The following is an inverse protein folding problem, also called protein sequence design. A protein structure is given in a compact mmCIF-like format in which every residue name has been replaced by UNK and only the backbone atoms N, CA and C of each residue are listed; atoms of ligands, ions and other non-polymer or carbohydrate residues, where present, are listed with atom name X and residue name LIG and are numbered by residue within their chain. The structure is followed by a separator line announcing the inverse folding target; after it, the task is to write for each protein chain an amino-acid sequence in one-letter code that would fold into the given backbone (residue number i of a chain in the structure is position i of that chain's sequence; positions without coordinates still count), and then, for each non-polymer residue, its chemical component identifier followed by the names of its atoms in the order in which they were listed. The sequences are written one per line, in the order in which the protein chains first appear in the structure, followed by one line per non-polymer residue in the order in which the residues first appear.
data_IF_096738428972
#
_entry.id   IF_096738428972
#
_cell.length_a   1.000
_cell.length_b   1.000
_cell.length_c   1.000
_cell.angle_alpha   90.00
_cell.angle_beta   90.00
_cell.angle_gamma   90.00
#
_symmetry.space_group_name_H-M   'P 1'
#
loop_
_entity.id
_entity.type
_entity.pdbx_description
1 polymer ?
#
# COMPACT_ATOMS: atom_id res chain seq x y z
N UNK A 1 -6.28 -39.88 -14.72
CA UNK A 1 -6.27 -39.74 -13.02
C UNK A 1 -5.10 -38.96 -12.97
N UNK A 2 -5.29 -37.16 -12.04
CA UNK A 2 -6.41 -37.18 -11.38
C UNK A 2 -6.22 -35.48 -11.91
N UNK A 3 -6.96 -34.72 -13.08
CA UNK A 3 -7.54 -33.50 -12.61
C UNK A 3 -8.92 -33.97 -11.77
N UNK A 4 -8.85 -33.57 -10.62
CA UNK A 4 -10.10 -32.62 -9.68
C UNK A 4 -9.19 -32.09 -8.07
N UNK A 5 -9.35 -30.82 -7.97
CA UNK A 5 -9.79 -30.27 -6.87
C UNK A 5 -9.47 -28.57 -6.79
N UNK A 6 -9.88 -28.05 -7.59
CA UNK A 6 -9.92 -26.56 -7.72
C UNK A 6 -11.69 -26.32 -7.64
N UNK A 7 -11.85 -26.43 -5.98
CA UNK A 7 -13.19 -26.08 -5.54
C UNK A 7 -12.66 -25.45 -4.35
N UNK A 8 -12.70 -24.14 -4.14
CA UNK A 8 -12.83 -24.04 -3.29
C UNK A 8 -11.85 -23.02 -2.76
N UNK A 9 -12.13 -21.18 -1.99
CA UNK A 9 -12.81 -20.49 -1.67
C UNK A 9 -12.23 -19.23 -2.58
N UNK A 10 -13.95 -18.60 -2.84
CA UNK A 10 -13.64 -17.29 -3.81
C UNK A 10 -14.05 -16.32 -1.95
N UNK A 11 -12.89 -15.59 -1.65
CA UNK A 11 -12.57 -14.64 -1.20
C UNK A 11 -13.31 -13.09 -1.32
N UNK A 12 -14.17 -12.69 -1.75
CA UNK A 12 -14.51 -11.34 -2.14
C UNK A 12 -13.67 -10.19 -0.88
N UNK A 13 -12.51 -9.91 -1.86
CA UNK A 13 -12.27 -8.36 -1.55
C UNK A 13 -12.73 -7.43 -1.87
N UNK A 14 -13.17 -6.55 -1.39
CA UNK A 14 -13.99 -5.20 -1.33
C UNK A 14 -13.30 -3.92 -1.50
N UNK A 15 -12.80 -3.87 -2.82
CA UNK A 15 -12.68 -1.75 -2.27
C UNK A 15 -13.83 -1.22 -2.61
N UNK A 16 -14.40 -0.37 -1.35
CA UNK A 16 -15.41 0.29 -1.12
C UNK A 16 -14.96 1.59 -1.25
N UNK A 17 -15.25 2.36 -2.75
CA UNK A 17 -15.77 3.53 -2.84
C UNK A 17 -16.21 4.32 -1.30
N UNK A 18 -15.82 5.68 -0.88
CA UNK A 18 -16.88 6.38 0.00
C UNK A 18 -17.67 7.18 -0.44
N UNK A 19 -19.05 6.01 -0.81
CA UNK A 19 -20.55 6.43 -0.87
C UNK A 19 -20.81 6.55 0.68
N UNK A 20 -21.84 7.26 0.82
CA UNK A 20 -22.42 7.48 2.21
C UNK A 20 -23.08 6.40 3.04
N UNK A 21 -21.41 5.99 3.90
CA UNK A 21 -21.85 5.30 4.81
C UNK A 21 -23.37 6.03 5.90
N UNK A 22 -24.26 5.06 5.56
CA UNK A 22 -25.47 5.76 6.39
C UNK A 22 -26.07 5.16 8.21
N UNK A 23 -25.00 5.84 8.57
CA UNK A 23 -24.63 5.37 10.18
C UNK A 23 -25.56 5.98 11.00
N UNK A 24 -27.32 5.80 11.64
CA UNK A 24 -27.71 5.84 12.33
C UNK A 24 -28.99 7.00 12.28
N UNK A 25 -30.36 6.09 11.95
CA UNK A 25 -31.63 6.93 12.50
C UNK A 25 -32.42 5.14 12.74
N UNK A 26 -32.24 5.18 13.98
CA UNK A 26 -33.41 4.64 14.94
C UNK A 26 -35.02 5.33 14.77
N UNK A 27 -35.95 5.15 14.59
CA UNK A 27 -37.13 5.14 14.62
C UNK A 27 -37.79 6.11 13.46
N UNK A 28 -38.52 5.72 11.92
CA UNK A 28 -39.54 5.91 11.70
C UNK A 28 -40.65 4.78 11.21
N UNK A 29 -41.33 4.58 11.16
CA UNK A 29 -42.54 3.67 10.47
C UNK A 29 -43.33 3.71 9.11
N UNK A 30 -43.06 2.55 8.58
CA UNK A 30 -44.15 2.93 7.59
C UNK A 30 -43.73 3.09 5.73
N UNK A 31 -43.72 2.02 5.13
CA UNK A 31 -44.31 2.28 3.61
C UNK A 31 -43.76 2.81 2.48
N UNK A 32 -42.54 1.76 1.92
CA UNK A 32 -42.91 1.34 0.17
C UNK A 32 -41.89 0.61 0.20
N UNK A 33 -42.05 -0.35 -0.47
CA UNK A 33 -40.83 -1.07 -1.08
C UNK A 33 -39.89 -0.62 -2.24
N UNK A 34 -39.15 -0.24 -2.60
CA UNK A 34 -38.18 0.12 -3.62
C UNK A 34 -36.97 -1.18 -3.69
N UNK A 35 -36.88 -1.95 -4.14
CA UNK A 35 -36.14 -2.73 -4.60
C UNK A 35 -34.79 -1.91 -4.97
N UNK A 36 -33.83 -1.88 -3.46
CA UNK A 36 -32.42 -1.45 -3.48
C UNK A 36 -31.50 -2.50 -4.37
N UNK A 37 -30.84 -2.74 -5.53
CA UNK A 37 -29.83 -3.03 -5.85
C UNK A 37 -28.57 -3.14 -5.14
N UNK A 38 -28.27 -4.23 -5.04
CA UNK A 38 -27.09 -4.56 -3.93
C UNK A 38 -25.83 -4.41 -4.74
N UNK A 39 -24.85 -3.52 -4.14
CA UNK A 39 -23.66 -3.09 -4.84
C UNK A 39 -23.13 -4.27 -4.97
N UNK A 40 -22.46 -4.45 -6.61
CA UNK A 40 -21.56 -5.50 -7.08
C UNK A 40 -20.21 -5.41 -6.50
N UNK A 41 -19.37 -6.13 -6.21
CA UNK A 41 -18.11 -6.01 -6.03
C UNK A 41 -17.24 -5.45 -7.24
N UNK A 42 -16.21 -4.84 -6.71
CA UNK A 42 -15.27 -4.15 -7.62
C UNK A 42 -14.30 -5.15 -8.07
N UNK A 43 -13.93 -5.68 -8.73
CA UNK A 43 -12.80 -6.45 -9.21
C UNK A 43 -11.17 -5.71 -8.80
N UNK A 44 -10.77 -6.18 -7.92
CA UNK A 44 -9.42 -5.65 -7.32
C UNK A 44 -8.85 -7.28 -7.47
N UNK A 45 -7.68 -7.60 -8.07
CA UNK A 45 -6.86 -8.38 -7.97
C UNK A 45 -6.06 -8.13 -6.79
N UNK A 46 -6.76 -9.14 -5.84
CA UNK A 46 -5.72 -9.17 -4.40
C UNK A 46 -5.45 -10.76 -4.20
N UNK A 47 -3.79 -11.26 -4.52
CA UNK A 47 -4.24 -13.00 -4.40
C UNK A 47 -3.24 -12.91 -3.10
N UNK A 48 -3.88 -14.05 -2.14
CA UNK A 48 -3.40 -14.50 -0.49
C UNK A 48 -3.31 -16.03 -0.88
N UNK A 49 -2.15 -16.64 -0.76
CA UNK A 49 -2.19 -18.04 -0.88
C UNK A 49 -2.89 -18.55 0.35
N UNK A 50 -3.06 -19.95 0.42
CA UNK A 50 -3.70 -20.63 1.58
C UNK A 50 -3.00 -21.18 2.28
N UNK A 51 -2.76 -21.33 3.44
CA UNK A 51 -2.10 -22.66 4.06
C UNK A 51 -2.95 -23.87 3.63
N UNK A 52 -1.68 -24.76 3.77
CA UNK A 52 -1.64 -26.37 3.92
C UNK A 52 -1.15 -26.79 5.43
N UNK A 53 -1.69 -26.79 6.27
CA UNK A 53 -0.76 -27.56 7.50
C UNK A 53 -0.81 -28.99 7.23
N UNK A 54 -0.07 -29.69 7.71
CA UNK A 54 0.06 -30.93 7.71
C UNK A 54 2.03 -30.66 8.76
N UNK A 55 1.56 -31.35 10.19
CA UNK A 55 2.85 -32.58 10.75
C UNK A 55 3.81 -31.75 12.04
N UNK A 56 3.14 -31.63 13.10
CA UNK A 56 4.03 -32.16 14.13
C UNK A 56 6.02 -32.28 13.87
N UNK A 57 6.98 -31.73 13.78
CA UNK A 57 7.46 -32.28 14.74
C UNK A 57 8.24 -31.21 15.66
N UNK A 58 8.41 -30.81 17.08
CA UNK A 58 8.62 -30.59 18.00
C UNK A 58 11.05 -31.06 17.85
N UNK A 59 11.57 -30.16 17.62
CA UNK A 59 13.07 -29.99 17.61
C UNK A 59 13.73 -28.74 18.76
N UNK A 60 13.46 -29.33 20.11
CA UNK A 60 14.51 -28.52 20.94
C UNK A 60 16.27 -28.53 20.14
N UNK A 61 16.48 -27.55 19.95
CA UNK A 61 18.54 -27.71 19.91
C UNK A 61 18.67 -26.18 20.78
N UNK A 62 18.63 -26.37 21.92
CA UNK A 62 19.96 -26.07 22.81
C UNK A 62 20.85 -24.74 22.26
N UNK A 63 21.42 -23.71 23.07
CA UNK A 63 22.43 -23.11 22.96
C UNK A 63 23.87 -23.51 23.02
N UNK A 64 24.65 -22.53 22.96
CA UNK A 64 25.79 -22.50 22.31
C UNK A 64 26.21 -22.51 21.51
N UNK A 65 27.35 -21.82 20.97
CA UNK A 65 28.58 -21.91 21.23
C UNK A 65 29.16 -20.71 20.74
N UNK A 66 29.94 -19.89 21.78
CA UNK A 66 31.15 -19.56 21.87
C UNK A 66 31.79 -18.36 21.23
N UNK A 67 31.86 -17.22 22.11
CA UNK A 67 32.98 -16.18 22.07
C UNK A 67 34.23 -16.53 22.06
N UNK A 68 35.09 -16.04 21.13
CA UNK A 68 36.60 -16.84 21.07
C UNK A 68 36.92 -15.07 20.80
N UNK A 69 37.14 -14.40 22.12
CA UNK A 69 38.32 -13.15 21.81
C UNK A 69 40.10 -14.02 21.73
N UNK A 70 40.40 -13.61 20.58
CA UNK A 70 41.86 -13.81 20.71
C UNK A 70 42.27 -12.51 21.00
N UNK A 71 42.81 -12.18 21.99
CA UNK A 71 43.95 -10.84 22.84
C UNK A 71 45.03 -11.01 21.65
N UNK A 72 45.05 -9.85 21.13
CA UNK A 72 46.75 -9.44 19.94
C UNK A 72 46.79 -8.21 21.23
N UNK A 73 47.76 -8.71 22.03
CA UNK A 73 48.71 -6.88 22.71
C UNK A 73 49.43 -6.44 22.04
N UNK A 74 49.03 -5.38 21.48
CA UNK A 74 50.51 -4.43 21.32
C UNK A 74 49.97 -2.68 22.04
N UNK A 75 51.07 -2.83 22.80
CA UNK A 75 51.49 -1.59 23.70
C UNK A 75 51.90 -0.76 22.40
N UNK A 76 51.42 0.75 22.38
CA UNK A 76 52.36 1.88 22.53
C UNK A 76 51.13 3.11 22.07
N UNK A 77 50.97 3.68 23.10
CA UNK A 77 51.29 5.31 22.98
C UNK A 77 50.72 5.79 21.81
N UNK A 78 49.40 6.74 22.06
CA UNK A 78 49.25 8.21 22.11
C UNK A 78 48.01 8.07 22.36
N UNK A 79 47.65 9.34 22.94
CA UNK A 79 46.08 9.89 23.65
C UNK A 79 45.50 10.13 22.26
N UNK A 80 44.25 9.61 21.80
CA UNK A 80 43.33 10.73 21.01
C UNK A 80 42.09 10.53 22.18
N UNK A 81 41.10 11.71 22.08
CA UNK A 81 40.47 12.19 22.69
C UNK A 81 38.87 10.97 22.97
N UNK A 82 38.73 11.00 24.06
CA UNK A 82 37.71 9.42 24.54
C UNK A 82 36.39 10.32 24.05
N UNK A 83 36.23 11.22 23.42
CA UNK A 83 34.91 11.59 22.94
C UNK A 83 34.37 10.79 21.79
N UNK A 84 35.90 11.05 20.74
CA UNK A 84 35.31 10.51 19.52
C UNK A 84 34.68 9.18 19.15
N UNK A 85 35.49 8.21 19.71
CA UNK A 85 35.19 6.83 19.43
C UNK A 85 33.84 6.16 20.81
N UNK A 86 33.87 7.23 21.31
CA UNK A 86 32.38 6.57 22.55
C UNK A 86 30.83 7.30 21.32
N UNK A 87 31.14 8.39 20.99
CA UNK A 87 30.33 9.08 20.09
C UNK A 87 29.56 8.34 18.19
N UNK A 88 30.80 7.94 17.83
CA UNK A 88 30.85 6.66 16.80
C UNK A 88 30.03 5.66 17.04
N UNK A 89 30.46 4.27 18.07
CA UNK A 89 29.62 3.71 18.94
C UNK A 89 28.24 3.82 18.90
N UNK A 90 28.04 4.69 19.66
CA UNK A 90 26.78 5.51 20.03
C UNK A 90 25.53 5.47 18.78
N UNK A 91 26.57 6.45 18.07
CA UNK A 91 26.04 6.66 16.46
C UNK A 91 25.35 4.94 15.65
N UNK A 92 25.92 4.35 15.57
CA UNK A 92 26.16 3.32 14.91
C UNK A 92 25.02 2.21 15.75
N UNK A 93 25.07 2.13 17.31
CA UNK A 93 24.25 1.31 17.75
C UNK A 93 22.46 1.90 18.09
N UNK A 94 22.80 3.69 17.40
CA UNK A 94 21.60 3.97 17.00
C UNK A 94 21.06 3.64 16.07
N UNK A 95 21.42 3.60 14.66
CA UNK A 95 21.05 3.34 13.52
C UNK A 95 20.90 2.11 13.21
N UNK A 96 21.35 1.12 13.35
CA UNK A 96 21.48 -0.45 14.22
C UNK A 96 19.77 -0.51 15.05
N UNK A 97 19.57 0.20 16.14
CA UNK A 97 17.86 0.11 17.08
C UNK A 97 17.01 0.72 15.86
N UNK A 98 17.34 1.61 15.24
CA UNK A 98 16.22 2.23 13.91
C UNK A 98 15.87 1.20 13.00
N UNK A 99 17.32 0.93 12.57
CA UNK A 99 16.71 0.08 11.27
C UNK A 99 15.92 -1.26 11.98
N UNK A 100 16.39 -1.67 12.83
CA UNK A 100 15.46 -3.16 13.27
C UNK A 100 14.37 -2.64 13.39
N UNK A 101 13.67 -1.26 14.12
CA UNK A 101 12.73 -0.99 14.44
C UNK A 101 11.56 -0.76 13.05
N UNK A 102 12.29 -0.44 12.36
CA UNK A 102 11.33 -0.16 11.20
C UNK A 102 11.19 -1.56 10.52
N UNK A 103 11.99 -2.23 10.16
CA UNK A 103 11.93 -3.62 9.71
C UNK A 103 10.96 -4.29 10.44
N UNK A 104 11.00 -4.03 12.03
CA UNK A 104 9.88 -4.63 12.95
C UNK A 104 8.80 -4.35 12.53
N UNK A 105 8.15 -3.00 12.06
CA UNK A 105 7.20 -2.45 11.72
C UNK A 105 6.47 -3.13 10.32
N UNK A 106 7.51 -3.02 9.29
CA UNK A 106 7.34 -3.30 8.02
C UNK A 106 6.97 -5.24 8.00
N UNK A 107 7.56 -6.05 8.85
CA UNK A 107 6.89 -7.20 8.79
C UNK A 107 5.94 -7.39 9.22
N UNK A 108 5.53 -6.66 10.44
CA UNK A 108 3.87 -6.66 11.06
C UNK A 108 3.04 -6.21 10.34
N UNK A 109 2.78 -4.81 9.44
CA UNK A 109 2.49 -4.66 7.98
C UNK A 109 2.03 -5.56 7.29
N UNK A 110 3.22 -6.09 6.74
CA UNK A 110 3.29 -7.21 6.17
C UNK A 110 2.23 -8.90 6.18
N UNK A 111 2.70 -9.33 7.93
CA UNK A 111 1.91 -9.84 8.40
C UNK A 111 0.14 -9.92 8.26
N UNK A 112 -0.21 -8.32 8.65
CA UNK A 112 -1.59 -7.51 8.60
C UNK A 112 -2.32 -7.89 6.92
N UNK A 113 -1.38 -7.45 6.05
CA UNK A 113 -1.76 -7.45 4.71
C UNK A 113 -2.10 -8.26 3.99
N UNK A 114 -1.42 -10.00 4.50
CA UNK A 114 -1.90 -10.84 3.87
C UNK A 114 -2.10 -11.85 4.90
N UNK A 115 -2.57 -11.64 6.16
CA UNK A 115 -3.47 -12.77 7.29
C UNK A 115 -5.05 -11.85 7.81
N UNK A 116 -4.55 -10.90 8.09
CA UNK A 116 -5.86 -10.30 8.90
C UNK A 116 -7.10 -10.08 7.87
N UNK A 117 -8.43 -10.66 8.35
CA UNK A 117 -9.69 -10.32 7.86
C UNK A 117 -9.68 -8.99 8.18
N UNK A 118 -10.82 -8.04 6.56
CA UNK A 118 -10.70 -6.75 6.20
C UNK A 118 -10.64 -6.38 5.00
N UNK A 119 -10.71 -4.76 4.60
CA UNK A 119 -10.22 -4.30 3.77
C UNK A 119 -9.68 -3.36 3.44
N UNK A 120 -9.10 -2.71 2.55
CA UNK A 120 -8.21 -1.75 2.15
C UNK A 120 -9.08 -0.40 1.88
N UNK A 121 -9.31 0.76 2.75
CA UNK A 121 -10.13 1.87 2.50
C UNK A 121 -9.18 2.58 1.49
N UNK A 122 -10.10 3.00 0.57
CA UNK A 122 -9.16 4.11 -0.85
C UNK A 122 -9.91 5.76 -0.29
N UNK A 123 -8.83 6.26 -0.10
CA UNK A 123 -9.15 7.97 0.65
C UNK A 123 -8.28 9.10 0.04
N UNK A 124 -7.48 8.05 -1.44
CA UNK A 124 -6.28 8.96 -2.42
C UNK A 124 -7.22 9.46 -3.52
N UNK A 125 -8.01 10.34 -3.20
CA UNK A 125 -8.97 11.53 -4.47
C UNK A 125 -7.71 12.57 -4.53
N UNK A 126 -6.95 12.59 -5.78
CA UNK A 126 -6.60 13.69 -6.04
C UNK A 126 -7.36 14.71 -6.34
N UNK A 127 -6.23 16.16 -6.18
CA UNK A 127 -6.90 17.22 -6.89
C UNK A 127 -8.04 17.28 -8.15
N UNK A 128 -7.92 16.97 -9.09
CA UNK A 128 -9.15 16.88 -10.32
C UNK A 128 -10.22 16.01 -9.43
N UNK A 129 -10.13 14.67 -8.69
CA UNK A 129 -11.58 14.19 -8.42
C UNK A 129 -11.67 15.02 -7.03
N UNK A 130 -10.99 15.48 -6.04
CA UNK A 130 -11.25 16.27 -5.00
C UNK A 130 -13.05 17.03 -5.11
N UNK A 131 -13.05 18.06 -5.55
CA UNK A 131 -14.33 18.49 -5.98
C UNK A 131 -15.92 18.12 -6.03
N UNK A 132 -15.80 15.97 -6.90
CA UNK A 132 -16.32 15.58 -6.77
C UNK A 132 -16.92 15.18 -5.55
N UNK A 133 -15.42 14.41 -4.55
CA UNK A 133 -15.66 14.01 -3.76
C UNK A 133 -16.29 14.50 -2.15
N UNK A 134 -16.09 16.18 -2.32
CA UNK A 134 -16.46 17.09 -1.55
C UNK A 134 -17.75 17.04 -1.58
N UNK A 135 -18.89 16.82 -2.82
CA UNK A 135 -19.48 17.26 -3.31
C UNK A 135 -20.58 16.45 -3.30
N UNK A 136 -20.50 14.86 -2.81
CA UNK A 136 -20.77 13.84 -2.67
C UNK A 136 -20.92 14.11 -1.11
N UNK A 137 -19.83 14.35 -0.42
CA UNK A 137 -20.20 14.46 1.06
C UNK A 137 -20.87 15.43 1.78
N UNK A 138 -21.80 16.51 0.82
CA UNK A 138 -22.16 17.39 1.12
C UNK A 138 -21.48 18.78 0.87
N UNK A 139 -20.92 19.04 0.74
CA UNK A 139 -19.58 20.13 0.57
C UNK A 139 -19.62 21.14 -0.56
N UNK A 140 -20.03 22.06 -0.71
CA UNK A 140 -19.98 22.82 -2.14
C UNK A 140 -18.59 23.80 -1.70
N UNK A 141 -17.58 23.05 -2.77
CA UNK A 141 -16.09 24.74 -2.78
C UNK A 141 -17.16 25.70 -3.43
N UNK A 142 -16.85 27.44 -2.42
CA UNK A 142 -17.11 28.00 -3.21
C UNK A 142 -16.36 28.73 -4.72
N UNK A 143 -14.96 28.30 -4.12
CA UNK A 143 -13.79 28.79 -5.34
C UNK A 143 -13.15 27.61 -5.93
N UNK A 144 -13.60 26.72 -7.21
CA UNK A 144 -12.98 25.44 -6.91
C UNK A 144 -11.37 25.25 -7.67
N UNK A 145 -10.94 26.78 -8.21
CA UNK A 145 -9.45 26.98 -8.24
C UNK A 145 -9.03 27.73 -6.70
N UNK A 146 -9.29 27.73 -5.94
CA UNK A 146 -8.74 27.55 -4.57
C UNK A 146 -8.02 26.07 -4.20
N UNK A 147 -6.80 26.02 -4.45
CA UNK A 147 -6.25 24.24 -4.31
C UNK A 147 -5.98 24.24 -2.98
N UNK A 148 -5.55 25.12 -2.07
CA UNK A 148 -5.01 25.58 -1.05
C UNK A 148 -6.50 25.14 0.32
N UNK A 149 -7.17 25.57 -0.32
CA UNK A 149 -9.11 25.56 0.62
C UNK A 149 -9.91 24.60 0.08
N UNK A 150 -9.70 24.07 -0.86
CA UNK A 150 -9.96 22.63 -1.41
C UNK A 150 -9.34 21.14 -0.81
N UNK A 151 -8.13 21.22 -0.43
CA UNK A 151 -6.75 20.10 0.07
C UNK A 151 -7.40 20.73 1.66
N UNK A 152 -7.51 21.81 2.15
CA UNK A 152 -8.04 22.01 3.25
C UNK A 152 -9.13 20.75 3.71
N UNK A 153 -10.27 21.64 2.92
CA UNK A 153 -11.62 20.84 3.41
C UNK A 153 -11.44 19.28 3.37
N UNK A 154 -10.64 18.48 1.63
CA UNK A 154 -10.86 16.78 1.77
C UNK A 154 -10.12 16.70 2.92
N UNK A 155 -8.87 17.20 3.77
CA UNK A 155 -8.17 16.83 4.89
C UNK A 155 -9.29 16.88 6.08
N UNK A 156 -9.88 17.70 6.14
CA UNK A 156 -10.76 17.59 7.62
C UNK A 156 -11.69 16.46 7.31
N UNK A 157 -12.28 16.47 5.93
CA UNK A 157 -13.33 15.09 5.69
C UNK A 157 -12.60 13.32 6.33
N UNK A 158 -10.64 13.45 5.49
CA UNK A 158 -10.45 12.61 5.84
C UNK A 158 -10.19 12.42 6.99
N UNK A 159 -9.46 13.41 8.04
CA UNK A 159 -9.35 13.57 9.51
C UNK A 159 -10.42 12.96 10.21
N UNK A 160 -12.26 13.15 9.95
CA UNK A 160 -12.72 12.78 10.44
C UNK A 160 -13.13 11.32 10.10
N UNK A 161 -13.05 10.56 9.33
CA UNK A 161 -13.21 9.44 9.01
C UNK A 161 -12.13 8.52 9.79
N UNK A 162 -10.69 8.95 9.66
CA UNK A 162 -9.66 8.44 10.29
C UNK A 162 -9.70 8.22 11.71
N UNK A 163 -10.24 9.42 12.31
CA UNK A 163 -10.48 9.46 13.81
C UNK A 163 -11.55 9.26 13.98
N UNK A 164 -12.99 8.87 13.23
CA UNK A 164 -13.89 8.14 13.98
C UNK A 164 -13.19 6.74 14.29
N UNK A 165 -14.23 6.11 15.81
CA UNK A 165 -13.94 4.86 16.64
C UNK A 165 -14.35 3.53 15.52
N UNK A 166 -14.87 3.92 14.72
CA UNK A 166 -14.94 2.74 13.56
C UNK A 166 -14.61 2.52 12.05
N UNK A 167 -13.03 3.29 12.48
CA UNK A 167 -12.20 3.61 11.42
C UNK A 167 -11.03 2.94 12.24
N UNK A 168 -10.74 1.63 12.45
CA UNK A 168 -9.68 1.20 13.23
C UNK A 168 -9.66 -0.26 12.10
N UNK A 169 -8.41 -1.07 12.94
CA UNK A 169 -7.43 -2.05 12.37
C UNK A 169 -7.88 -3.47 12.20
N UNK A 170 -9.18 -3.17 13.23
CA UNK A 170 -10.06 -4.56 13.37
C UNK A 170 -10.62 -5.13 12.09
N UNK A 171 -11.16 -4.14 11.28
CA UNK A 171 -11.78 -4.38 9.97
C UNK A 171 -10.95 -3.58 8.30
N UNK A 172 -9.80 -2.26 9.02
CA UNK A 172 -9.62 -1.95 7.83
C UNK A 172 -8.13 -1.70 8.13
N UNK A 173 -8.00 -2.98 7.55
CA UNK A 173 -6.48 -3.38 7.19
C UNK A 173 -5.47 -2.43 6.54
N UNK A 174 -5.89 -1.91 5.92
CA UNK A 174 -5.07 -0.35 4.96
C UNK A 174 -5.46 0.36 4.81
N UNK A 175 -4.83 1.75 4.28
CA UNK A 175 -5.50 2.85 3.75
C UNK A 175 -4.87 3.67 2.98
N UNK A 176 -5.54 3.85 1.53
CA UNK A 176 -4.44 4.31 0.47
C UNK A 176 -4.94 6.31 0.30
N UNK A 177 -3.60 6.84 0.75
CA UNK A 177 -3.53 8.36 0.51
C UNK A 177 -3.44 8.95 -0.72
N UNK A 178 -3.76 10.18 -0.47
CA UNK A 178 -2.91 11.17 -2.08
C UNK A 178 -1.91 11.74 -0.99
N UNK A 179 -1.03 12.12 -2.13
CA UNK A 179 0.47 12.75 -1.23
C UNK A 179 1.20 13.82 -0.89
N UNK A 180 -0.50 14.48 -1.19
CA UNK A 180 -0.39 16.02 0.30
C UNK A 180 -0.91 15.45 1.52
N UNK A 181 -2.06 14.26 1.84
CA UNK A 181 -2.30 14.09 2.51
C UNK A 181 -1.31 13.69 3.42
N UNK A 182 -0.88 12.61 2.83
CA UNK A 182 0.64 11.99 3.89
C UNK A 182 2.17 12.38 3.96
N UNK A 183 2.01 13.74 2.70
CA UNK A 183 3.52 14.48 3.27
C UNK A 183 3.60 15.97 3.80
N UNK A 184 2.19 16.12 3.73
CA UNK A 184 2.04 17.80 4.33
C UNK A 184 1.00 17.59 5.09
N UNK A 185 0.16 16.88 5.93
CA UNK A 185 -0.71 17.04 6.41
C UNK A 185 -0.71 16.16 7.83
N UNK A 186 -1.17 16.24 8.65
CA UNK A 186 -0.85 15.77 10.42
C UNK A 186 -2.54 15.54 10.65
N UNK A 187 -2.71 14.42 11.26
CA UNK A 187 -4.11 14.32 11.61
C UNK A 187 -3.91 13.95 13.56
N UNK A 188 -4.95 14.96 14.15
CA UNK A 188 -4.25 15.36 16.20
C UNK A 188 -2.54 15.55 16.16
N UNK A 189 -2.28 16.44 15.39
CA UNK A 189 -1.11 17.12 15.19
C UNK A 189 0.17 15.90 14.95
N UNK A 190 -0.31 14.31 14.81
CA UNK A 190 0.74 13.62 14.53
C UNK A 190 1.05 13.44 12.91
N UNK A 191 2.17 13.15 11.69
CA UNK A 191 1.71 12.89 10.71
C UNK A 191 1.04 11.27 10.63
N UNK A 192 0.10 11.66 9.23
CA UNK A 192 -0.98 11.14 8.88
C UNK A 192 -0.39 9.15 8.89
N UNK A 193 0.43 9.03 8.31
CA UNK A 193 1.27 7.95 8.36
C UNK A 193 1.12 7.30 9.70
N UNK A 194 1.62 8.10 10.34
CA UNK A 194 2.45 7.43 11.81
C UNK A 194 1.02 7.01 12.41
N UNK A 195 0.16 8.21 11.88
CA UNK A 195 -1.47 8.38 12.99
C UNK A 195 -2.01 7.05 12.50
N UNK A 196 -2.17 6.59 11.47
CA UNK A 196 -2.68 5.23 10.75
C UNK A 196 -1.92 3.77 11.47
N UNK A 197 -0.57 4.18 11.25
CA UNK A 197 -0.02 2.97 12.16
C UNK A 197 -0.41 2.47 13.48
N UNK A 198 0.28 3.92 14.05
CA UNK A 198 0.17 3.67 15.65
C UNK A 198 -0.96 3.40 16.19
N UNK A 199 -1.89 4.35 15.50
CA UNK A 199 -2.85 4.45 16.89
C UNK A 199 -4.01 4.09 16.23
N UNK A 200 -4.28 3.29 14.54
CA UNK A 200 -5.26 2.62 13.94
C UNK A 200 -5.04 1.65 14.33
N UNK A 201 -3.67 1.06 14.03
CA UNK A 201 -3.01 0.00 13.35
C UNK A 201 -3.89 -0.71 11.74
N UNK A 202 -3.60 0.50 11.25
CA UNK A 202 -4.61 0.58 9.61
C UNK A 202 -2.86 0.78 8.75
N UNK A 203 -2.61 -0.40 7.92
CA UNK A 203 -1.29 -0.30 7.17
C UNK A 203 -1.32 1.19 5.73
N UNK A 204 -0.75 2.26 5.66
CA UNK A 204 -0.74 3.06 5.10
C UNK A 204 -0.01 2.93 3.84
N UNK A 205 -1.02 3.26 2.66
CA UNK A 205 -0.52 2.77 1.17
C UNK A 205 -0.30 4.52 0.29
N UNK A 206 0.52 4.86 -0.17
CA UNK A 206 0.44 5.97 -1.29
C UNK A 206 0.04 5.76 -2.64
N UNK A 207 -1.12 6.55 -2.72
CA UNK A 207 -1.03 6.65 -4.26
C UNK A 207 -0.21 7.67 -4.98
N UNK A 208 0.70 7.24 -6.13
CA UNK A 208 1.76 7.42 -6.35
C UNK A 208 1.12 8.06 -8.41
N UNK A 209 0.42 7.45 -8.59
CA UNK A 209 -0.34 8.03 -10.32
C UNK A 209 -0.39 9.59 -10.48
N UNK A 210 -0.18 10.05 -11.45
CA UNK A 210 -0.21 11.40 -11.15
C UNK A 210 -1.29 12.01 -12.80
N UNK A 211 -2.40 11.09 -12.46
CA UNK A 211 -3.64 10.94 -13.68
C UNK A 211 -3.32 10.17 -14.94
N UNK A 212 -4.46 10.09 -16.07
CA UNK A 212 -4.15 9.53 -16.80
C UNK A 212 -4.00 10.33 -18.34
N UNK A 213 -3.62 9.41 -19.19
CA UNK A 213 -2.91 10.22 -20.53
C UNK A 213 -4.37 10.51 -21.39
N UNK A 214 -4.32 10.85 -22.34
CA UNK A 214 -5.99 11.02 -23.53
C UNK A 214 -6.03 9.14 -23.59
N UNK A 215 -7.61 9.01 -24.31
CA UNK A 215 -7.66 7.83 -24.36
C UNK A 215 -7.23 7.27 -25.55
N UNK A 216 -6.61 6.53 -25.76
CA UNK A 216 -5.83 5.59 -27.31
C UNK A 216 -5.76 3.95 -27.57
N UNK A 217 -6.31 3.66 -28.35
CA UNK A 217 -6.45 1.78 -28.38
C UNK A 217 -7.53 1.58 -26.88
N UNK A 218 -8.75 2.11 -26.92
CA UNK A 218 -9.44 1.82 -26.04
C UNK A 218 -9.11 1.67 -24.37
N UNK A 219 -7.78 2.28 -23.94
CA UNK A 219 -7.02 2.24 -22.74
C UNK A 219 -7.21 3.74 -22.47
N UNK A 220 -6.51 4.19 -20.84
CA UNK A 220 -5.91 5.15 -20.47
C UNK A 220 -4.89 5.12 -20.00
N UNK A 221 -3.14 4.82 -19.96
CA UNK A 221 -2.10 4.68 -19.49
C UNK A 221 -1.87 6.39 -18.68
N UNK A 222 -1.30 5.54 -17.64
CA UNK A 222 -0.68 6.61 -16.40
C UNK A 222 -0.16 7.72 -17.13
N UNK A 223 -0.03 8.93 -16.72
CA UNK A 223 1.14 10.04 -16.99
C UNK A 223 2.44 9.59 -16.53
N UNK A 224 3.05 9.90 -16.95
CA UNK A 224 4.78 10.05 -16.34
C UNK A 224 4.53 10.41 -14.98
N UNK A 225 5.50 9.81 -13.99
CA UNK A 225 5.47 10.66 -12.65
C UNK A 225 6.60 11.42 -12.06
N UNK A 226 6.86 12.47 -12.65
CA UNK A 226 8.12 13.47 -12.49
C UNK A 226 8.32 12.97 -10.79
N UNK A 227 9.91 12.86 -10.66
CA UNK A 227 10.23 13.26 -9.53
C UNK A 227 10.03 11.41 -8.60
N UNK A 228 9.50 10.21 -9.14
CA UNK A 228 9.16 8.94 -8.53
C UNK A 228 9.94 8.46 -7.90
N UNK A 229 11.75 8.56 -7.88
CA UNK A 229 12.97 8.05 -7.18
C UNK A 229 12.84 8.88 -6.32
N UNK A 230 12.59 10.48 -5.90
CA UNK A 230 12.37 10.62 -4.71
C UNK A 230 11.41 10.33 -3.74
N UNK A 231 10.23 10.64 -4.44
CA UNK A 231 9.28 10.25 -3.58
C UNK A 231 9.10 8.45 -3.73
N UNK A 232 9.28 7.65 -4.44
CA UNK A 232 9.72 6.50 -3.09
C UNK A 232 10.42 6.48 -2.33
N UNK A 233 12.08 7.26 -2.36
CA UNK A 233 13.25 7.48 -1.59
C UNK A 233 12.71 8.09 -0.07
N UNK A 234 11.38 8.83 0.01
CA UNK A 234 10.83 9.32 0.51
C UNK A 234 9.86 8.88 1.44
N UNK A 235 9.28 7.85 0.70
CA UNK A 235 8.31 6.69 1.36
C UNK A 235 9.12 5.11 2.19
N UNK A 236 10.53 4.96 1.93
CA UNK A 236 10.68 3.82 1.69
C UNK A 236 11.42 4.11 2.92
N UNK A 237 11.40 3.03 4.25
CA UNK A 237 11.82 2.58 5.56
C UNK A 237 12.77 1.87 5.54
N UNK A 238 13.71 1.98 4.77
CA UNK A 238 15.23 0.90 4.98
C UNK A 238 16.05 1.13 3.98
N UNK A 239 17.53 2.18 4.49
CA UNK A 239 18.70 1.90 3.73
C UNK A 239 18.46 2.05 2.15
N UNK A 240 18.98 3.08 1.90
CA UNK A 240 20.55 3.95 1.91
C UNK A 240 20.10 5.46 1.41
N UNK A 241 19.00 6.12 1.00
CA UNK A 241 19.26 7.27 0.09
C UNK A 241 18.58 8.51 1.11
N UNK A 242 18.15 8.56 2.37
CA UNK A 242 18.30 9.25 3.15
C UNK A 242 19.23 10.01 4.23
N UNK A 243 19.45 10.99 3.84
CA UNK A 243 21.09 11.82 4.57
C UNK A 243 20.06 12.22 6.34
N UNK A 244 20.93 12.00 7.35
CA UNK A 244 20.63 12.30 8.49
C UNK A 244 19.93 14.00 8.60
N UNK A 245 20.15 14.56 7.38
CA UNK A 245 20.24 15.80 7.66
C UNK A 245 18.41 16.44 7.12
N UNK A 246 17.98 15.63 6.70
CA UNK A 246 16.40 15.95 6.57
C UNK A 246 15.44 15.41 7.69
N UNK A 247 15.68 15.61 9.00
CA UNK A 247 14.65 15.33 9.59
C UNK A 247 14.10 13.49 10.10
N UNK A 248 15.00 12.82 9.88
CA UNK A 248 14.88 11.60 10.62
C UNK A 248 15.13 11.28 11.62
N UNK A 249 13.87 12.05 12.23
CA UNK A 249 13.69 11.68 13.80
C UNK A 249 11.88 11.06 13.58
N UNK A 250 11.24 10.86 14.46
CA UNK A 250 9.72 10.91 15.11
C UNK A 250 8.63 11.22 13.88
N UNK A 251 9.10 12.40 13.34
CA UNK A 251 8.05 13.23 12.44
C UNK A 251 8.19 13.27 11.25
N UNK A 252 9.20 12.07 10.13
CA UNK A 252 9.13 11.90 8.64
C UNK A 252 7.90 11.30 8.59
N UNK A 253 7.13 12.39 7.65
CA UNK A 253 5.89 11.81 7.11
C UNK A 253 5.54 10.33 5.86
N UNK A 254 6.35 10.20 5.61
CA UNK A 254 6.52 8.65 5.01
C UNK A 254 7.23 7.17 5.66
N UNK A 255 7.43 7.65 7.22
CA UNK A 255 8.21 6.59 8.09
C UNK A 255 7.43 5.42 7.82
N UNK A 256 6.58 4.79 7.76
CA UNK A 256 5.52 3.94 7.78
C UNK A 256 4.39 3.77 6.74
N UNK A 257 4.99 4.42 5.47
CA UNK A 257 3.67 3.83 4.28
C UNK A 257 4.59 2.87 3.79
N UNK A 258 3.75 1.47 3.70
CA UNK A 258 3.79 -0.01 3.16
C UNK A 258 4.00 0.15 2.12
N UNK A 259 3.30 0.92 0.93
CA UNK A 259 3.01 0.35 -0.29
C UNK A 259 2.42 1.24 -1.10
N UNK A 260 2.25 1.40 -2.48
CA UNK A 260 1.70 2.41 -3.28
C UNK A 260 0.72 1.69 -3.72
N UNK A 261 0.05 2.73 -4.82
CA UNK A 261 -1.08 2.27 -5.27
C UNK A 261 -0.95 3.10 -6.76
N UNK A 262 -1.15 2.53 -8.15
CA UNK A 262 -1.21 3.05 -9.02
C UNK A 262 -2.39 2.56 -9.85
N UNK A 263 -3.06 3.79 -10.62
CA UNK A 263 -4.54 3.21 -11.26
C UNK A 263 -4.30 3.62 -13.08
N UNK A 264 -4.40 2.73 -13.71
CA UNK A 264 -4.98 3.21 -15.14
C UNK A 264 -6.16 2.46 -15.63
N UNK A 265 -6.90 2.63 -16.75
CA UNK A 265 -8.27 2.77 -17.43
C UNK A 265 -8.45 1.87 -18.27
N UNK A 266 -9.05 0.92 -18.65
CA UNK A 266 -9.56 0.21 -19.69
C UNK A 266 -11.45 0.64 -20.22
N UNK A 267 -11.18 1.03 -20.99
CA UNK A 267 -12.38 1.49 -21.80
C UNK A 267 -13.26 0.60 -22.86
N UNK A 268 -12.29 -0.41 -23.40
CA UNK A 268 -12.70 -1.13 -24.43
C UNK A 268 -11.99 -2.64 -24.22
N UNK A 269 -12.40 -3.90 -25.13
CA UNK A 269 -11.60 -4.65 -25.24
C UNK A 269 -10.45 -4.48 -26.27
N UNK A 270 -10.30 -4.01 -25.93
CA UNK A 270 -8.62 -3.90 -26.88
C UNK A 270 -7.50 -4.45 -26.35
N UNK A 271 -6.96 -5.53 -27.35
CA UNK A 271 -5.63 -6.71 -26.78
C UNK A 271 -4.86 -5.90 -26.85
N UNK A 272 -4.70 -4.94 -27.40
CA UNK A 272 -3.44 -4.10 -27.60
C UNK A 272 -2.67 -3.09 -26.21
N UNK A 273 -4.36 -2.47 -26.47
CA UNK A 273 -4.37 -1.22 -25.32
C UNK A 273 -4.45 -1.84 -23.62
N UNK A 274 -5.09 -2.83 -23.45
CA UNK A 274 -4.72 -3.58 -22.44
C UNK A 274 -3.06 -4.41 -21.78
N UNK A 275 -2.84 -4.76 -23.04
CA UNK A 275 -1.18 -5.48 -23.19
C UNK A 275 -0.29 -3.91 -22.63
N UNK A 276 -0.68 -2.82 -23.10
CA UNK A 276 -0.12 -1.85 -22.68
C UNK A 276 -0.27 -0.99 -21.57
N UNK A 277 -1.33 -1.31 -20.61
CA UNK A 277 -1.77 -1.11 -19.96
C UNK A 277 -0.64 -2.14 -18.50
N UNK A 278 -1.40 -3.29 -19.00
CA UNK A 278 -0.43 -4.22 -17.68
C UNK A 278 1.01 -4.19 -17.89
N UNK A 279 1.70 -3.76 -19.20
CA UNK A 279 3.10 -3.60 -19.05
C UNK A 279 3.67 -2.32 -18.39
N UNK A 280 2.92 -1.40 -18.81
CA UNK A 280 3.01 0.27 -17.92
C UNK A 280 3.10 -0.13 -16.06
N UNK A 281 1.73 -0.80 -15.70
CA UNK A 281 1.89 -1.53 -14.23
C UNK A 281 2.63 -1.94 -13.68
N UNK A 282 2.89 -3.25 -14.52
CA UNK A 282 4.21 -3.96 -14.18
C UNK A 282 5.49 -3.08 -13.79
N UNK A 283 5.81 -2.40 -14.91
CA UNK A 283 7.43 -1.56 -14.87
C UNK A 283 7.41 -0.81 -13.95
N UNK A 284 6.11 -0.10 -13.06
CA UNK A 284 6.08 1.03 -12.31
C UNK A 284 6.08 0.10 -10.98
N UNK A 285 5.27 -1.22 -11.07
CA UNK A 285 5.27 -2.43 -9.37
C UNK A 285 6.89 -2.13 -9.58
N UNK A 286 7.79 -2.65 -9.96
CA UNK A 286 8.87 -3.35 -10.24
C UNK A 286 9.78 -1.94 -10.16
N UNK A 287 9.71 -0.42 -10.08
CA UNK A 287 10.05 0.16 -9.64
C UNK A 287 10.07 0.79 -8.17
N UNK A 288 8.70 0.16 -7.85
CA UNK A 288 8.09 0.33 -6.12
C UNK A 288 9.10 -0.65 -5.56
N UNK A 289 8.63 -2.34 -5.63
CA UNK A 289 9.68 -3.25 -5.28
C UNK A 289 11.39 -2.87 -5.11
N UNK A 290 11.42 -2.09 -6.29
CA UNK A 290 12.94 -1.61 -5.70
C UNK A 290 13.52 -0.58 -4.89
N UNK A 291 12.54 0.32 -4.33
CA UNK A 291 12.42 1.01 -3.99
C UNK A 291 12.11 0.19 -1.73
N UNK A 292 11.46 -0.84 -1.86
CA UNK A 292 11.40 -1.76 -0.84
C UNK A 292 10.11 -1.83 -0.60
N UNK A 293 8.97 -0.85 -1.52
CA UNK A 293 7.64 -0.82 -1.15
C UNK A 293 6.72 -1.95 -1.48
N UNK A 294 5.76 -2.45 -1.21
CA UNK A 294 4.88 -3.09 -2.28
C UNK A 294 3.84 -2.29 -3.01
N UNK A 295 3.77 -2.39 -4.19
CA UNK A 295 3.41 -1.93 -4.93
C UNK A 295 1.51 -2.93 -5.40
N UNK A 296 0.31 -1.95 -4.89
CA UNK A 296 -0.87 -2.31 -5.64
C UNK A 296 -0.75 -1.87 -7.23
N UNK A 297 -1.12 -2.54 -8.16
CA UNK A 297 -1.60 -2.73 -9.40
C UNK A 297 -2.95 -2.66 -9.98
N UNK A 298 -3.44 -1.35 -10.27
CA UNK A 298 -5.14 -1.17 -10.09
C UNK A 298 -5.13 -0.82 -11.96
N UNK A 299 -5.27 -1.86 -13.15
CA UNK A 299 -5.38 -1.60 -13.91
C UNK A 299 -7.47 -1.90 -14.62
N UNK A 300 -7.95 -0.38 -13.92
CA UNK A 300 -9.39 -0.99 -13.77
C UNK A 300 -10.37 -0.55 -15.29
N UNK A 301 -10.89 -1.93 -15.19
CA UNK A 301 -11.88 -1.79 -16.61
C UNK A 301 -13.14 -1.07 -15.83
N UNK A 302 -13.27 -0.13 -16.79
CA UNK A 302 -14.65 0.58 -16.87
C UNK A 302 -15.93 0.44 -16.51
N UNK A 303 -17.01 0.19 -15.47
CA UNK A 303 -18.12 -0.02 -14.64
C UNK A 303 -19.06 0.06 -15.95
N UNK A 304 -18.78 1.33 -17.06
CA UNK A 304 -19.75 1.80 -18.14
C UNK A 304 -19.89 0.62 -18.88
N UNK A 305 -18.95 0.05 -19.45
CA UNK A 305 -18.56 -1.24 -20.54
C UNK A 305 -19.55 -1.91 -20.39
N UNK A 306 -20.36 -2.38 -21.38
CA UNK A 306 -21.37 -3.21 -21.43
C UNK A 306 -21.12 -4.41 -20.61
N UNK A 307 -21.90 -5.27 -20.91
CA UNK A 307 -21.54 -6.85 -19.78
C UNK A 307 -20.46 -7.58 -20.97
N UNK A 308 -21.17 -7.58 -22.18
CA UNK A 308 -19.97 -8.52 -23.13
C UNK A 308 -18.80 -7.69 -23.21
N UNK A 309 -18.61 -6.48 -23.54
CA UNK A 309 -17.80 -5.90 -23.65
C UNK A 309 -16.34 -6.16 -22.39
N UNK A 310 -16.88 -5.91 -21.47
CA UNK A 310 -16.64 -6.18 -19.85
C UNK A 310 -16.31 -7.27 -20.03
N UNK A 311 -16.82 -8.56 -20.30
CA UNK A 311 -16.08 -9.54 -20.30
C UNK A 311 -15.09 -9.83 -21.15
N UNK A 312 -15.10 -9.87 -22.31
CA UNK A 312 -14.18 -9.40 -23.11
C UNK A 312 -12.76 -9.13 -22.58
N UNK A 313 -13.16 -7.64 -22.15
CA UNK A 313 -11.51 -7.16 -21.70
C UNK A 313 -11.16 -7.78 -20.59
N UNK A 314 -11.96 -7.95 -19.80
CA UNK A 314 -11.65 -8.69 -18.13
C UNK A 314 -10.53 -9.98 -18.79
N UNK A 315 -11.29 -10.81 -19.83
CA UNK A 315 -10.37 -11.77 -20.05
C UNK A 315 -9.04 -11.81 -20.29
N UNK A 316 -8.96 -10.44 -21.45
CA UNK A 316 -7.81 -10.61 -21.86
C UNK A 316 -6.57 -10.02 -20.27
N UNK A 317 -7.71 -9.15 -19.74
CA UNK A 317 -6.65 -8.43 -18.75
C UNK A 317 -6.44 -9.47 -17.84
N UNK A 318 -6.93 -10.74 -17.17
CA UNK A 318 -6.28 -11.49 -16.60
C UNK A 318 -5.44 -12.55 -16.62
N UNK A 319 -5.80 -12.77 -18.25
CA UNK A 319 -4.45 -13.43 -19.14
C UNK A 319 -3.09 -12.44 -19.14
N UNK A 320 -3.37 -11.62 -19.22
CA UNK A 320 -2.05 -10.49 -19.23
C UNK A 320 -1.38 -10.58 -17.39
N UNK A 321 -2.02 -10.26 -16.76
CA UNK A 321 -1.74 -10.23 -15.78
C UNK A 321 -1.10 -11.57 -14.63
N UNK A 322 -1.81 -12.88 -15.61
CA UNK A 322 -1.40 -13.77 -15.04
C UNK A 322 -0.27 -14.40 -15.75
N UNK A 323 0.33 -13.76 -17.01
CA UNK A 323 1.57 -14.54 -17.87
C UNK A 323 2.66 -13.11 -17.15
N UNK A 324 2.25 -11.66 -16.12
CA UNK A 324 3.24 -11.37 -16.13
C UNK A 324 3.77 -11.65 -14.39
N UNK A 325 2.91 -12.35 -13.52
CA UNK A 325 2.84 -13.02 -12.81
C UNK A 325 4.18 -13.86 -12.67
N UNK A 326 3.47 -15.01 -13.69
CA UNK A 326 4.86 -16.47 -13.59
C UNK A 326 5.89 -16.03 -14.18
N UNK A 327 5.83 -14.68 -14.69
CA UNK A 327 7.30 -14.37 -15.05
C UNK A 327 8.45 -13.85 -14.01
N UNK A 328 7.41 -13.04 -12.85
CA UNK A 328 8.10 -12.99 -11.52
C UNK A 328 8.57 -13.75 -11.26
N UNK A 329 8.05 -15.09 -10.84
CA UNK A 329 8.11 -16.26 -9.76
C UNK A 329 9.27 -16.87 -10.48
N UNK A 330 9.30 -16.90 -12.16
CA UNK A 330 10.18 -17.56 -12.74
C UNK A 330 11.41 -16.81 -12.32
N UNK A 331 11.57 -15.66 -12.17
CA UNK A 331 12.87 -14.82 -12.07
C UNK A 331 13.13 -14.20 -10.63
N UNK A 332 12.75 -14.61 -9.25
CA UNK A 332 12.71 -14.59 -7.93
C UNK A 332 11.89 -16.09 -7.75
N UNK A 333 12.41 -16.75 -7.88
CA UNK A 333 11.79 -18.19 -6.85
C UNK A 333 11.71 -17.79 -5.11
N UNK A 334 10.57 -17.92 -5.52
CA UNK A 334 10.19 -17.43 -3.55
C UNK A 334 10.61 -18.16 -2.75
N UNK A 335 12.34 -18.22 -2.17
CA UNK A 335 12.74 -19.17 -1.11
C UNK A 335 11.99 -18.89 0.14
N UNK A 336 11.47 -19.64 1.01
CA UNK A 336 10.61 -19.28 2.33
C UNK A 336 11.41 -18.69 3.11
N UNK A 337 12.81 -18.28 3.19
CA UNK A 337 13.57 -17.99 4.10
C UNK A 337 14.71 -16.38 3.91
N UNK A 338 14.54 -15.74 2.65
CA UNK A 338 14.69 -14.84 2.03
C UNK A 338 14.06 -13.40 2.07
N UNK A 339 14.56 -12.95 2.75
CA UNK A 339 13.84 -11.55 3.61
C UNK A 339 13.27 -10.69 2.29
N UNK A 340 12.69 -9.57 2.53
CA UNK A 340 11.08 -8.95 2.20
C UNK A 340 10.68 -9.34 0.60
N UNK A 341 11.81 -8.97 -0.51
CA UNK A 341 11.43 -9.48 -1.58
C UNK A 341 10.72 -10.11 -1.85
N UNK A 342 10.49 -11.67 -1.96
CA UNK A 342 9.28 -12.67 -2.27
C UNK A 342 7.92 -12.35 -1.72
N UNK A 343 7.54 -12.11 -0.74
CA UNK A 343 6.42 -11.85 0.22
C UNK A 343 5.53 -10.78 -0.82
N UNK A 344 6.75 -9.38 -0.90
CA UNK A 344 5.71 -8.06 -1.74
C UNK A 344 5.47 -8.67 -2.83
N UNK A 345 6.09 -9.56 -3.88
CA UNK A 345 5.87 -9.63 -5.07
C UNK A 345 4.55 -10.39 -5.21
N UNK A 346 4.42 -11.58 -3.94
CA UNK A 346 3.03 -11.82 -3.91
C UNK A 346 1.82 -10.90 -3.40
N UNK A 347 1.97 -9.46 -2.83
CA UNK A 347 0.80 -9.11 -2.49
C UNK A 347 0.22 -8.48 -3.67
N UNK A 348 1.57 -7.96 -4.74
CA UNK A 348 1.35 -6.90 -5.89
C UNK A 348 -0.30 -7.27 -6.87
#
# INVERSE_FOLDING_TARGET
LVGLLWRGAFADFAVLDASPMDLGAEDRAEGTAARRKKPRPKVVATFVGGRCAFGCNVFDMGAHVVSSLSSVSTSTSSSPSSTATTTAATAAATVTATANTALAARRAQLERITSAPGFIAALDQSGGSTPRALATYGITLANPDDTDDMFRQIHDMRTRIVTSTAFNGDRVVGAILFDDTVMHRRVQGVPTATYLWREKRVVPFLKIDRGLEPETDGVQLMKVIPGLAQLLARCGGGGVGGGEDEGGGEGRPGKYIFGTKARSVIHRADAAGIRAVVAQQFALAAQVLAAGLTPIVEPEVDMALHSAGKAAAEAVLMRELTDHLDRLDAIHPLHPDTAPSGDHARIA
#
